data_IF_024791922117
#
_entry.id   IF_024791922117
#
_cell.length_a   1.000
_cell.length_b   1.000
_cell.length_c   1.000
_cell.angle_alpha   90.00
_cell.angle_beta   90.00
_cell.angle_gamma   90.00
#
_symmetry.space_group_name_H-M   'P 1'
#
loop_
_entity.id
_entity.type
_entity.pdbx_description
1 polymer ?
#
# COMPACT_ATOMS: atom_id res chain seq x y z
N UNK A 1 9.71 4.36 12.74
CA UNK A 1 8.09 3.81 12.02
C UNK A 1 8.28 3.04 10.88
N UNK A 2 8.28 1.96 10.26
CA UNK A 2 8.07 1.53 9.09
C UNK A 2 7.26 2.08 8.07
N UNK A 3 7.15 2.16 6.90
CA UNK A 3 6.15 2.85 5.86
C UNK A 3 4.54 2.08 6.09
N UNK A 4 4.47 0.97 6.10
CA UNK A 4 3.31 0.35 6.50
C UNK A 4 2.75 1.18 8.29
N UNK A 5 3.73 0.78 8.73
CA UNK A 5 3.11 1.73 10.29
C UNK A 5 2.67 3.11 10.10
N UNK A 6 3.09 3.57 9.16
CA UNK A 6 2.75 5.20 9.22
C UNK A 6 1.18 5.09 8.31
N UNK A 7 1.53 4.43 7.29
CA UNK A 7 0.18 4.74 6.61
C UNK A 7 -1.37 4.16 7.55
N UNK A 8 -1.04 2.53 8.21
CA UNK A 8 -2.83 2.34 9.28
C UNK A 8 -2.29 3.45 11.03
N UNK A 9 -1.46 4.59 10.80
CA UNK A 9 -1.59 5.48 11.51
C UNK A 9 -2.50 7.03 11.38
N UNK A 10 -2.60 7.15 9.95
CA UNK A 10 -3.07 7.81 8.93
C UNK A 10 -4.92 7.39 9.08
N UNK A 11 -4.87 5.88 8.15
CA UNK A 11 -6.16 5.24 7.45
C UNK A 11 -6.34 4.45 9.03
N UNK A 12 -7.52 4.50 9.14
CA UNK A 12 -8.14 3.05 10.30
C UNK A 12 -9.50 2.25 9.82
N UNK A 13 -8.75 1.50 9.53
CA UNK A 13 -9.45 0.03 9.29
C UNK A 13 -9.64 -1.05 10.00
N UNK A 14 -10.47 -2.28 9.58
CA UNK A 14 -10.42 -3.07 10.22
C UNK A 14 -9.78 -3.95 10.33
N UNK A 15 -8.96 -5.40 11.37
CA UNK A 15 -8.10 -5.90 11.12
C UNK A 15 -8.04 -6.59 9.90
N UNK A 16 -9.06 -7.29 9.56
CA UNK A 16 -9.48 -8.22 7.97
C UNK A 16 -8.56 -7.16 7.03
N UNK A 17 -9.19 -6.22 6.94
CA UNK A 17 -8.69 -4.97 5.85
C UNK A 17 -7.36 -4.87 6.30
N UNK A 18 -6.57 -4.51 7.28
CA UNK A 18 -5.32 -4.76 7.49
C UNK A 18 -3.99 -5.83 6.66
N UNK A 19 -4.84 -7.02 7.08
CA UNK A 19 -4.42 -7.89 6.61
C UNK A 19 -4.54 -8.29 4.91
N UNK A 20 -5.49 -7.76 4.44
CA UNK A 20 -5.77 -7.67 2.60
C UNK A 20 -5.11 -6.95 2.11
N UNK A 21 -4.52 -5.80 2.56
CA UNK A 21 -3.62 -4.52 2.65
C UNK A 21 -1.85 -5.38 2.61
N UNK A 22 -1.77 -6.36 3.70
CA UNK A 22 -0.46 -6.70 3.76
C UNK A 22 -0.28 -7.76 2.39
N UNK A 23 -1.09 -8.97 2.43
CA UNK A 23 -1.71 -9.71 1.02
C UNK A 23 -1.75 -8.53 -0.50
N UNK A 24 -2.21 -8.10 -0.55
CA UNK A 24 -1.88 -6.62 -1.14
C UNK A 24 -0.68 -5.98 -2.00
N UNK A 25 0.20 -6.08 -0.92
CA UNK A 25 1.38 -5.39 -1.30
C UNK A 25 2.39 -6.59 -1.52
N UNK A 26 2.07 -7.63 -1.21
CA UNK A 26 2.85 -8.94 -1.36
C UNK A 26 2.85 -8.92 -2.70
N UNK A 27 1.68 -9.37 -3.32
CA UNK A 27 1.15 -9.69 -4.34
C UNK A 27 1.65 -8.66 -5.28
N UNK A 28 1.79 -7.20 -4.78
CA UNK A 28 2.29 -6.27 -5.72
C UNK A 28 3.65 -6.13 -6.13
N UNK A 29 4.43 -6.42 -4.78
CA UNK A 29 6.19 -6.66 -5.04
C UNK A 29 6.35 -7.97 -5.64
N UNK A 30 5.45 -9.31 -5.90
CA UNK A 30 5.38 -10.13 -6.73
C UNK A 30 5.96 -9.69 -8.16
N UNK A 31 4.66 -8.97 -8.45
CA UNK A 31 4.06 -9.01 -9.99
C UNK A 31 4.97 -8.16 -10.65
N UNK A 32 5.26 -6.92 -9.66
CA UNK A 32 6.06 -5.43 -10.25
C UNK A 32 7.08 -5.84 -11.45
N UNK A 33 7.89 -6.69 -10.74
CA UNK A 33 9.40 -7.00 -12.07
C UNK A 33 8.96 -7.24 -13.37
N UNK A 34 7.32 -8.39 -13.16
CA UNK A 34 7.18 -8.95 -14.35
C UNK A 34 6.23 -8.45 -15.47
N UNK A 35 5.61 -7.04 -14.83
CA UNK A 35 4.87 -6.81 -15.74
C UNK A 35 4.53 -4.92 -14.96
N UNK A 36 5.25 -4.86 -14.40
CA UNK A 36 5.40 -3.08 -13.86
C UNK A 36 3.88 -2.77 -13.45
N UNK A 37 3.22 -2.98 -12.40
CA UNK A 37 2.26 -2.66 -12.12
C UNK A 37 2.36 -1.08 -11.45
N UNK A 38 3.60 -0.28 -10.94
CA UNK A 38 3.75 0.73 -10.70
C UNK A 38 4.83 1.11 -11.20
N UNK A 39 5.67 2.41 -10.64
CA UNK A 39 6.71 2.43 -10.89
C UNK A 39 7.92 1.55 -10.17
N UNK A 40 8.61 1.14 -10.86
CA UNK A 40 9.53 0.62 -10.66
C UNK A 40 10.54 1.54 -9.36
N UNK A 41 10.83 2.79 -9.64
CA UNK A 41 11.65 3.74 -8.80
C UNK A 41 10.70 3.76 -7.57
N UNK A 42 9.87 3.58 -7.22
CA UNK A 42 8.78 3.29 -6.09
C UNK A 42 7.96 2.59 -5.63
N UNK A 43 8.71 1.53 -5.63
CA UNK A 43 7.56 0.24 -5.02
C UNK A 43 7.67 0.23 -3.86
N UNK A 44 9.44 0.52 -3.53
CA UNK A 44 9.82 0.94 -1.85
C UNK A 44 8.93 1.60 -1.24
N UNK A 45 8.28 2.77 -1.95
CA UNK A 45 7.10 3.43 -0.88
C UNK A 45 5.77 3.43 -1.42
N UNK A 46 5.50 2.04 -1.26
CA UNK A 46 4.20 1.69 -1.58
C UNK A 46 3.28 1.73 -0.62
N UNK A 47 3.37 1.67 0.58
CA UNK A 47 2.34 2.50 1.48
C UNK A 47 2.20 3.84 1.51
N UNK A 48 3.10 4.87 1.56
CA UNK A 48 3.25 6.30 1.33
C UNK A 48 2.63 6.71 -0.23
N UNK A 49 3.47 6.23 -1.16
CA UNK A 49 2.98 6.55 -2.58
C UNK A 49 1.89 6.16 -3.28
N UNK A 50 1.64 4.70 -2.70
CA UNK A 50 0.76 4.57 -3.47
C UNK A 50 -0.65 3.94 -3.26
N UNK A 51 -0.46 3.41 -1.78
CA UNK A 51 -1.85 3.34 -0.65
C UNK A 51 -2.73 4.36 0.30
N UNK A 52 -1.60 5.30 0.56
CA UNK A 52 -1.82 6.30 0.75
C UNK A 52 -2.88 7.81 0.01
N UNK A 53 -2.02 7.97 -0.96
CA UNK A 53 -2.43 9.35 -1.82
C UNK A 53 -3.97 8.28 -2.72
N UNK A 54 -4.15 6.78 -2.36
CA UNK A 54 -5.34 6.33 -3.28
C UNK A 54 -6.24 6.20 -1.88
N UNK A 55 -6.28 6.16 -0.87
CA UNK A 55 -6.60 6.65 0.33
C UNK A 55 -7.21 7.96 0.48
N UNK A 56 -6.77 8.68 0.30
CA UNK A 56 -6.58 9.96 -0.12
C UNK A 56 -7.79 10.53 -1.13
N UNK A 57 -8.26 9.73 -1.95
CA UNK A 57 -9.42 10.30 -3.14
C UNK A 57 -10.58 9.48 -2.67
N UNK A 58 -10.57 8.70 -1.10
CA UNK A 58 -12.17 7.74 -0.62
C UNK A 58 -12.37 8.74 0.39
N UNK A 59 -13.46 9.13 0.12
CA UNK A 59 -14.30 10.51 0.90
C UNK A 59 -15.07 9.44 1.45
N UNK A 60 -15.53 9.06 2.78
CA UNK A 60 -16.57 8.42 3.56
C UNK A 60 -17.16 8.74 5.19
#
# INVERSE_FOLDING_TARGET
MNDRENFFSEVDVSRETRERFDLFSALLEKWNPAINLVSKTTIHELWGRHFLDSAQVYDV
#
